data_IF_688600105868
#
_entry.id   IF_688600105868
#
_cell.length_a   1.000
_cell.length_b   1.000
_cell.length_c   1.000
_cell.angle_alpha   90.00
_cell.angle_beta   90.00
_cell.angle_gamma   90.00
#
_symmetry.space_group_name_H-M   'P 1'
#
loop_
_entity.id
_entity.type
_entity.pdbx_description
1 polymer ?
#
# COMPACT_ATOMS: atom_id res chain seq x y z
N UNK A 1 -3.17 8.27 -3.16
CA UNK A 1 -3.97 7.08 -2.72
C UNK A 1 -3.48 6.13 -3.06
N UNK A 2 -4.38 5.25 -4.27
CA UNK A 2 -4.24 4.33 -5.03
C UNK A 2 -2.74 4.05 -5.44
N UNK A 3 -1.70 4.73 -6.13
CA UNK A 3 -0.69 4.85 -5.85
C UNK A 3 0.41 4.48 -4.98
N UNK A 4 -0.08 5.20 -3.99
CA UNK A 4 1.09 5.11 -2.25
C UNK A 4 0.59 3.27 -2.03
N UNK A 5 -0.64 2.83 -2.07
CA UNK A 5 -1.42 1.31 -2.05
C UNK A 5 -0.01 0.45 -3.07
N UNK A 6 -0.13 0.93 -4.24
CA UNK A 6 -0.11 -0.22 -5.28
C UNK A 6 1.66 -0.22 -5.08
N UNK A 7 2.27 1.00 -5.20
CA UNK A 7 4.00 0.86 -5.12
C UNK A 7 4.65 0.79 -4.13
N UNK A 8 3.78 0.58 -2.50
CA UNK A 8 3.70 -0.17 -1.48
C UNK A 8 4.21 -1.38 -1.39
N UNK A 9 2.40 -2.32 -1.66
CA UNK A 9 2.34 -3.38 -2.04
C UNK A 9 3.70 -3.75 -2.77
N UNK A 10 3.91 -3.67 -4.27
CA UNK A 10 5.33 -3.68 -4.69
C UNK A 10 6.44 -3.72 -4.08
N UNK A 11 6.60 -2.28 -3.41
CA UNK A 11 8.57 -2.55 -2.68
C UNK A 11 8.02 -3.47 -2.00
N UNK A 12 6.95 -4.23 -1.14
CA UNK A 12 7.19 -5.29 -0.44
C UNK A 12 7.50 -6.47 -0.77
N UNK A 13 6.54 -6.90 -1.89
CA UNK A 13 6.91 -7.98 -2.77
C UNK A 13 8.68 -7.76 -3.41
N UNK A 14 9.02 -6.53 -4.05
CA UNK A 14 10.48 -7.29 -4.24
C UNK A 14 11.33 -7.39 -2.95
N UNK A 15 11.33 -7.01 -2.00
CA UNK A 15 11.77 -6.99 -0.84
C UNK A 15 11.97 -8.18 -0.13
N UNK A 16 10.32 -8.69 0.07
CA UNK A 16 10.31 -9.87 0.01
C UNK A 16 11.18 -11.02 -0.66
N UNK A 17 11.12 -11.06 -1.89
CA UNK A 17 11.53 -11.57 -3.09
C UNK A 17 13.30 -11.64 -2.77
N UNK A 18 13.90 -10.57 -2.60
CA UNK A 18 15.01 -10.44 -2.41
C UNK A 18 15.47 -10.18 -4.02
N UNK A 19 14.52 -9.24 -5.06
CA UNK A 19 14.34 -9.18 -6.02
C UNK A 19 14.10 -7.51 -6.51
N UNK A 20 14.80 -6.82 -6.53
CA UNK A 20 14.25 -5.41 -6.57
C UNK A 20 14.32 -4.64 -8.24
N UNK A 21 14.78 -5.84 -8.83
CA UNK A 21 14.83 -4.97 -10.30
C UNK A 21 13.26 -5.57 -10.78
N UNK A 22 12.78 -6.78 -9.81
CA UNK A 22 11.57 -7.68 -10.52
C UNK A 22 10.49 -6.85 -10.83
N UNK A 23 9.38 -7.33 -11.50
CA UNK A 23 8.15 -6.25 -12.01
C UNK A 23 6.87 -7.16 -11.78
N UNK A 24 6.37 -6.23 -11.12
CA UNK A 24 4.98 -6.95 -10.04
C UNK A 24 3.81 -6.23 -11.03
N UNK A 25 2.86 -6.04 -11.14
CA UNK A 25 1.49 -5.97 -11.89
C UNK A 25 0.30 -5.80 -10.62
N UNK A 26 -0.65 -4.82 -11.07
CA UNK A 26 -1.81 -4.88 -10.32
C UNK A 26 -3.36 -4.06 -11.66
N UNK A 27 -4.53 -4.53 -11.06
CA UNK A 27 -5.53 -4.29 -11.60
C UNK A 27 -6.36 -3.43 -10.53
N UNK A 28 -6.88 -2.36 -10.45
CA UNK A 28 -7.60 -1.86 -9.27
C UNK A 28 -9.03 -1.24 -10.45
N UNK A 29 -10.02 -1.40 -9.71
CA UNK A 29 -11.46 -1.38 -9.91
C UNK A 29 -12.06 -0.11 -8.76
N UNK A 30 -12.80 1.10 -9.20
CA UNK A 30 -12.87 1.84 -8.20
C UNK A 30 -14.42 2.17 -8.26
N UNK A 31 -14.71 1.54 -6.87
CA UNK A 31 -16.19 1.26 -6.83
C UNK A 31 -16.74 2.60 -5.86
N UNK A 32 -17.41 4.00 -6.21
CA UNK A 32 -17.48 4.89 -5.80
C UNK A 32 -18.75 5.17 -4.89
N UNK A 33 -19.89 4.45 -4.70
CA UNK A 33 -20.58 4.37 -4.51
C UNK A 33 -21.01 3.10 -2.92
N UNK A 34 -21.85 3.58 -1.74
CA UNK A 34 -22.43 3.07 -0.71
C UNK A 34 -23.34 2.10 -1.75
N UNK A 35 -23.85 0.95 -0.82
CA UNK A 35 -25.53 0.46 -0.68
C UNK A 35 -26.58 1.33 -1.04
N UNK A 36 -26.53 2.49 -0.52
CA UNK A 36 -27.28 3.77 -0.72
C UNK A 36 -27.35 4.68 -1.36
N UNK A 37 -26.30 4.31 -2.46
CA UNK A 37 -25.75 5.01 -3.30
C UNK A 37 -24.98 6.56 -2.83
N UNK A 38 -25.02 6.85 -1.92
CA UNK A 38 -23.84 8.32 -1.00
C UNK A 38 -22.40 7.85 -1.86
N UNK A 39 -21.72 8.99 -2.21
CA UNK A 39 -20.24 8.91 -2.55
C UNK A 39 -19.63 7.88 -1.47
N UNK A 40 -19.16 6.76 -1.80
CA UNK A 40 -18.46 6.21 -0.75
C UNK A 40 -17.15 5.40 -1.42
N UNK A 41 -15.73 6.30 -2.38
CA UNK A 41 -14.72 5.67 -3.27
C UNK A 41 -13.67 4.85 -2.18
N UNK A 42 -13.98 3.51 -2.80
CA UNK A 42 -12.93 2.33 -2.22
C UNK A 42 -12.17 1.74 -3.60
N UNK A 43 -11.39 1.04 -3.59
CA UNK A 43 -10.80 0.50 -4.31
C UNK A 43 -10.59 -1.29 -4.14
N UNK A 44 -10.79 -1.91 -5.05
CA UNK A 44 -10.86 -3.27 -5.16
C UNK A 44 -9.32 -3.76 -6.06
N UNK A 45 -8.41 -3.90 -5.39
CA UNK A 45 -6.96 -4.46 -5.95
C UNK A 45 -7.11 -5.89 -6.49
N UNK A 46 -6.46 -5.77 -7.57
CA UNK A 46 -5.89 -7.47 -7.65
C UNK A 46 -4.86 -7.46 -7.93
N UNK A 47 -3.40 -8.03 -7.20
CA UNK A 47 -2.34 -7.68 -7.65
C UNK A 47 -1.52 -9.13 -7.97
N UNK A 48 -0.66 -9.38 -8.60
CA UNK A 48 0.00 -10.00 -8.87
C UNK A 48 0.66 -10.92 -7.91
N UNK A 49 1.07 -12.17 -7.31
CA UNK A 49 1.18 -13.12 -5.78
C UNK A 49 2.43 -13.24 -6.11
N UNK A 50 3.45 -12.73 -6.71
CA UNK A 50 4.92 -12.67 -7.55
C UNK A 50 5.70 -11.59 -8.58
N UNK A 51 6.20 -11.68 -9.10
CA UNK A 51 7.22 -10.62 -9.76
C UNK A 51 7.52 -12.13 -10.73
N UNK A 52 7.55 -10.84 -11.97
CA UNK A 52 8.27 -11.29 -13.38
C UNK A 52 9.69 -10.34 -13.13
N UNK A 53 11.13 -11.83 -13.27
CA UNK A 53 12.01 -10.89 -13.54
C UNK A 53 13.21 -11.67 -14.62
N UNK A 54 13.90 -11.27 -15.44
CA UNK A 54 14.34 -11.83 -16.67
C UNK A 54 15.32 -11.87 -16.28
N UNK A 55 15.95 -13.16 -16.48
CA UNK A 55 17.38 -13.80 -16.50
C UNK A 55 18.16 -13.07 -17.20
N UNK A 56 19.59 -12.71 -16.46
CA UNK A 56 20.26 -11.67 -17.32
C UNK A 56 21.00 -12.51 -18.36
N UNK A 57 21.42 -14.12 -18.58
CA UNK A 57 22.08 -14.90 -19.37
C UNK A 57 21.54 -15.56 -20.39
N UNK A 58 20.50 -15.65 -20.48
CA UNK A 58 19.21 -16.30 -21.20
C UNK A 58 18.43 -15.60 -21.65
N UNK A 59 18.54 -14.18 -21.05
CA UNK A 59 16.97 -13.39 -21.88
C UNK A 59 15.87 -14.16 -21.12
N UNK A 60 15.45 -14.83 -21.01
CA UNK A 60 14.18 -15.59 -20.51
C UNK A 60 13.69 -15.10 -19.23
N UNK A 61 12.30 -14.89 -19.28
CA UNK A 61 11.75 -14.03 -18.65
C UNK A 61 10.94 -15.20 -17.48
N UNK A 62 10.86 -15.49 -16.01
CA UNK A 62 10.75 -16.27 -14.99
C UNK A 62 9.95 -14.98 -14.32
N UNK A 63 8.37 -16.21 -13.53
CA UNK A 63 7.68 -15.88 -12.55
C UNK A 63 8.06 -16.22 -10.99
N UNK A 64 8.65 -15.47 -10.38
CA UNK A 64 8.96 -16.09 -9.09
C UNK A 64 7.08 -15.28 -8.24
N UNK A 65 7.21 -16.35 -7.78
CA UNK A 65 5.54 -16.64 -6.75
C UNK A 65 6.53 -16.09 -5.31
N UNK A 66 5.36 -15.54 -5.29
CA UNK A 66 5.62 -15.21 -3.48
C UNK A 66 4.86 -16.50 -2.26
N UNK A 67 6.19 -16.81 -1.44
CA UNK A 67 6.15 -17.65 -0.51
C UNK A 67 4.41 -17.45 0.25
N UNK A 68 4.11 -18.38 1.22
CA UNK A 68 2.47 -18.00 1.37
C UNK A 68 3.08 -16.99 2.82
N UNK A 69 1.87 -16.39 2.53
CA UNK A 69 1.86 -14.62 3.40
C UNK A 69 1.26 -15.72 4.70
N UNK A 70 1.71 -14.93 5.76
CA UNK A 70 1.25 -15.36 7.08
C UNK A 70 0.06 -14.01 7.32
N UNK A 71 -0.02 -13.39 8.91
CA UNK A 71 -1.13 -12.97 9.03
C UNK A 71 -0.67 -11.68 9.38
N UNK A 72 0.80 -11.84 10.30
CA UNK A 72 1.66 -10.97 10.77
C UNK A 72 2.31 -10.22 9.75
N UNK A 73 2.51 -10.11 8.73
CA UNK A 73 3.07 -10.15 7.29
C UNK A 73 2.22 -8.61 6.52
N UNK A 74 0.85 -9.54 6.45
CA UNK A 74 -0.02 -8.70 5.87
C UNK A 74 -0.57 -7.75 6.64
N UNK A 75 -1.06 -7.44 8.21
CA UNK A 75 -0.88 -6.54 9.21
C UNK A 75 -0.08 -5.59 8.88
N UNK A 76 1.46 -6.20 8.94
CA UNK A 76 2.69 -5.28 8.83
C UNK A 76 2.58 -3.95 7.75
N UNK A 77 2.18 -4.48 6.41
CA UNK A 77 2.04 -4.24 5.54
C UNK A 77 0.87 -3.26 5.45
N UNK A 78 -0.52 -3.39 6.25
CA UNK A 78 -1.16 -2.80 6.41
C UNK A 78 -0.97 -1.64 7.37
N UNK A 79 -0.45 -1.73 8.20
CA UNK A 79 -0.16 -0.45 9.37
C UNK A 79 0.96 0.46 8.05
N UNK A 80 1.91 -0.08 7.38
CA UNK A 80 2.83 0.60 6.24
C UNK A 80 1.97 0.89 5.58
N UNK A 81 0.83 0.72 4.91
CA UNK A 81 -0.05 1.17 3.75
C UNK A 81 -0.41 2.33 4.56
N UNK A 82 -1.12 2.05 5.93
CA UNK A 82 -1.97 3.18 6.99
C UNK A 82 -1.05 4.68 6.78
N UNK A 83 0.41 4.10 7.65
CA UNK A 83 0.63 5.54 7.89
C UNK A 83 1.38 6.27 6.42
N UNK A 84 1.64 5.52 5.41
CA UNK A 84 2.12 6.27 3.68
C UNK A 84 1.02 6.89 3.52
N UNK A 85 -0.26 6.25 3.70
CA UNK A 85 -1.31 7.21 3.03
C UNK A 85 -1.78 8.06 4.20
N UNK A 86 -1.67 8.45 5.05
CA UNK A 86 -1.90 9.72 6.15
C UNK A 86 -0.77 10.58 5.64
N UNK A 87 0.36 10.53 5.80
CA UNK A 87 1.29 11.25 5.24
C UNK A 87 1.07 12.01 4.21
N UNK A 88 0.73 11.28 2.51
CA UNK A 88 0.34 11.68 1.74
C UNK A 88 -0.71 12.15 1.61
N UNK A 89 -1.75 12.45 2.78
CA UNK A 89 -3.14 13.30 2.91
C UNK A 89 -2.65 14.31 3.63
N UNK A 90 -1.88 14.34 4.64
CA UNK A 90 -1.12 15.59 5.57
C UNK A 90 -0.59 16.42 4.63
N UNK A 91 0.67 15.87 3.67
CA UNK A 91 0.73 16.75 2.94
C UNK A 91 -0.13 17.52 1.44
N UNK A 92 -1.24 17.39 1.33
CA UNK A 92 -2.34 17.66 0.65
C UNK A 92 -2.68 18.50 1.11
N UNK A 93 -2.75 18.99 2.77
CA UNK A 93 -3.89 19.50 3.65
C UNK A 93 -5.01 18.77 4.38
N UNK A 94 -5.01 17.75 4.29
CA UNK A 94 -6.11 16.58 4.64
C UNK A 94 -5.65 15.79 6.21
N UNK A 95 -4.16 16.35 6.72
CA UNK A 95 -4.07 15.74 8.30
C UNK A 95 -4.19 16.07 8.88
N UNK A 96 -4.47 15.63 10.31
CA UNK A 96 -4.42 16.37 11.78
C UNK A 96 -3.87 17.37 11.72
N UNK A 97 -4.08 18.93 11.63
CA UNK A 97 -3.18 19.46 12.51
C UNK A 97 -2.73 19.14 13.84
N UNK A 98 -1.80 19.23 14.47
CA UNK A 98 -1.88 18.98 16.02
C UNK A 98 -2.52 19.97 16.97
N UNK A 99 -3.68 20.19 16.45
CA UNK A 99 -4.45 21.08 17.70
C UNK A 99 -4.42 20.71 18.39
N UNK A 100 -3.68 21.69 19.12
CA UNK A 100 -3.47 22.17 20.92
C UNK A 100 -3.18 20.90 21.67
N UNK A 101 -1.68 20.52 21.86
CA UNK A 101 -0.90 19.72 22.82
C UNK A 101 -0.67 21.13 23.94
N UNK A 102 -1.35 22.11 24.21
CA UNK A 102 -1.33 22.92 25.25
C UNK A 102 -2.44 23.91 25.71
N UNK A 103 -3.28 23.42 26.94
CA UNK A 103 -3.88 23.97 27.54
C UNK A 103 -4.24 23.77 28.67
N UNK A 104 -3.01 23.82 29.97
CA UNK A 104 -3.01 23.84 31.11
C UNK A 104 -3.31 22.67 32.09
N UNK A 105 -2.08 22.08 32.66
CA UNK A 105 -1.64 22.60 33.83
C UNK A 105 -1.78 23.38 34.84
N UNK A 106 -3.46 24.11 35.26
CA UNK A 106 -3.49 25.28 36.29
C UNK A 106 -5.35 25.42 36.12
N UNK A 107 -6.10 24.51 36.94
CA UNK A 107 -6.86 25.51 37.62
C UNK A 107 -7.80 24.39 38.59
N UNK A 108 -7.01 24.64 39.99
CA UNK A 108 -7.94 24.68 41.30
C UNK A 108 -8.45 22.85 42.15
#
# INVERSE_FOLDING_TARGET
MLSVFIDTVFSWIRERLDMPDGQTGAVAVIQRFSSSLALNPHFHVLVLDGLYQRDQDSGELHFHCLPRLDTEEVKQLVAQVAVKVERWLARRGYGYEDQDRDDSEDRM
#
